data_IF_673431964917
#
_entry.id   IF_673431964917
#
_cell.length_a   1.000
_cell.length_b   1.000
_cell.length_c   1.000
_cell.angle_alpha   90.00
_cell.angle_beta   90.00
_cell.angle_gamma   90.00
#
_symmetry.space_group_name_H-M   'P 1'
#
loop_
_entity.id
_entity.type
_entity.pdbx_description
1 polymer ?
#
# COMPACT_ATOMS: atom_id res chain seq x y z
N UNK A 1 9.94 57.64 -30.13
CA UNK A 1 9.46 59.27 -30.01
C UNK A 1 7.72 58.86 -29.78
N UNK A 2 7.05 59.12 -28.97
CA UNK A 2 5.72 59.81 -28.47
C UNK A 2 4.79 58.88 -29.96
N UNK A 3 3.75 58.67 -29.44
CA UNK A 3 2.26 58.64 -28.72
C UNK A 3 1.76 59.22 -29.90
N UNK A 4 0.26 58.59 -29.49
CA UNK A 4 -1.47 59.21 -28.91
C UNK A 4 -2.38 58.28 -29.17
N UNK A 5 -2.96 58.40 -28.21
CA UNK A 5 -4.37 57.82 -28.00
C UNK A 5 -5.20 58.51 -28.63
N UNK A 6 -6.90 58.01 -28.77
CA UNK A 6 -8.06 58.96 -27.66
C UNK A 6 -8.94 58.58 -28.41
N UNK A 7 -9.90 58.16 -28.25
CA UNK A 7 -11.56 58.39 -27.99
C UNK A 7 -12.39 58.33 -29.69
N UNK A 8 -13.56 57.56 -28.71
CA UNK A 8 -14.76 58.13 -29.78
C UNK A 8 -16.20 57.34 -29.25
N UNK A 9 -17.16 57.88 -28.32
CA UNK A 9 -17.51 56.94 -28.14
C UNK A 9 -19.50 57.84 -28.75
N UNK A 10 -20.21 56.85 -29.10
CA UNK A 10 -21.38 56.91 -29.48
C UNK A 10 -22.58 56.36 -28.51
N UNK A 11 -23.42 56.96 -27.64
CA UNK A 11 -24.76 56.12 -27.27
C UNK A 11 -25.79 57.50 -27.36
N UNK A 12 -27.01 56.76 -27.57
CA UNK A 12 -28.37 57.05 -27.59
C UNK A 12 -29.05 55.97 -28.00
N UNK A 13 -29.95 55.76 -26.94
CA UNK A 13 -30.97 56.49 -25.83
C UNK A 13 -32.27 55.52 -26.75
N UNK A 14 -33.14 55.07 -25.56
CA UNK A 14 -34.38 54.33 -25.92
C UNK A 14 -35.52 54.57 -26.16
N UNK A 15 -36.80 53.43 -25.97
CA UNK A 15 -37.98 53.92 -26.47
C UNK A 15 -39.28 52.42 -25.87
N UNK A 16 -39.33 52.60 -24.75
CA UNK A 16 -40.63 52.06 -24.07
C UNK A 16 -41.72 51.00 -24.90
N UNK A 17 -41.71 49.78 -24.34
CA UNK A 17 -42.89 48.77 -24.37
C UNK A 17 -44.30 48.43 -24.99
N UNK A 18 -45.09 47.57 -24.81
CA UNK A 18 -45.00 46.35 -25.08
C UNK A 18 -46.47 45.78 -25.82
N UNK A 19 -46.45 44.87 -26.26
CA UNK A 19 -47.41 44.00 -26.68
C UNK A 19 -47.34 42.84 -26.35
N UNK A 20 -48.48 42.28 -25.52
CA UNK A 20 -48.71 41.13 -24.63
C UNK A 20 -49.76 40.66 -26.21
N UNK A 21 -49.56 39.44 -26.90
CA UNK A 21 -50.42 38.46 -27.48
C UNK A 21 -49.96 36.82 -27.27
N UNK A 22 -50.45 36.15 -26.74
CA UNK A 22 -51.30 34.78 -26.52
C UNK A 22 -50.46 34.05 -27.03
N UNK A 23 -49.69 32.64 -26.79
CA UNK A 23 -49.19 31.47 -26.98
C UNK A 23 -49.03 30.86 -28.27
N UNK A 24 -47.65 30.27 -27.89
CA UNK A 24 -47.66 29.11 -27.77
C UNK A 24 -45.75 28.62 -27.93
N UNK A 25 -45.54 27.92 -26.55
CA UNK A 25 -44.38 27.37 -26.56
C UNK A 25 -44.14 25.90 -27.17
N UNK A 26 -43.66 26.09 -28.36
CA UNK A 26 -42.77 25.25 -28.87
C UNK A 26 -41.31 25.02 -29.28
N UNK A 27 -40.46 24.64 -27.79
CA UNK A 27 -39.02 24.27 -27.86
C UNK A 27 -39.07 23.75 -28.92
N UNK A 28 -38.17 23.76 -30.51
CA UNK A 28 -37.53 23.16 -31.03
C UNK A 28 -36.50 22.65 -30.56
N UNK A 29 -36.15 21.55 -30.53
CA UNK A 29 -34.92 20.82 -29.92
C UNK A 29 -33.89 20.91 -30.68
N UNK A 30 -33.35 21.09 -30.65
CA UNK A 30 -31.58 21.44 -31.31
C UNK A 30 -30.96 20.50 -30.72
N UNK A 31 -31.00 19.07 -31.81
CA UNK A 31 -30.38 18.10 -31.27
C UNK A 31 -29.14 18.46 -31.74
N UNK A 32 -28.30 18.88 -30.69
CA UNK A 32 -26.49 18.78 -30.75
C UNK A 32 -26.72 17.47 -30.61
N UNK A 33 -25.75 17.15 -32.22
CA UNK A 33 -25.03 15.62 -31.76
C UNK A 33 -23.63 15.64 -30.80
N UNK A 34 -23.78 14.34 -29.86
CA UNK A 34 -23.00 14.60 -28.87
C UNK A 34 -21.21 14.46 -29.89
N UNK A 35 -20.66 15.75 -29.79
CA UNK A 35 -19.35 15.33 -30.03
C UNK A 35 -18.18 14.33 -28.91
N UNK A 36 -18.00 13.39 -29.41
CA UNK A 36 -17.39 12.52 -28.58
C UNK A 36 -16.23 13.50 -28.07
N UNK A 37 -16.34 13.67 -26.38
CA UNK A 37 -15.22 14.11 -25.90
C UNK A 37 -14.46 12.84 -25.67
N UNK A 38 -13.36 12.99 -26.79
CA UNK A 38 -11.90 12.65 -26.75
C UNK A 38 -11.51 12.77 -24.79
N UNK A 39 -11.82 11.67 -24.24
CA UNK A 39 -11.32 11.44 -22.97
C UNK A 39 -10.51 11.92 -23.15
N UNK A 40 -9.39 13.05 -22.64
CA UNK A 40 -8.05 13.24 -22.36
C UNK A 40 -7.34 11.83 -21.54
N UNK A 41 -6.24 10.82 -21.92
CA UNK A 41 -5.99 9.48 -21.40
C UNK A 41 -5.05 10.19 -19.96
N UNK A 42 -6.23 10.27 -19.14
CA UNK A 42 -5.34 10.18 -18.01
C UNK A 42 -4.54 9.26 -17.66
N UNK A 43 -3.29 9.81 -17.47
CA UNK A 43 -2.29 8.53 -17.93
C UNK A 43 -2.50 7.84 -16.59
N UNK A 44 -2.28 6.67 -15.95
CA UNK A 44 -2.72 6.50 -14.73
C UNK A 44 -1.41 6.50 -14.12
N UNK A 45 -0.77 7.38 -12.87
CA UNK A 45 0.15 7.51 -12.19
C UNK A 45 0.56 5.81 -11.55
N UNK A 46 -0.36 4.82 -11.79
CA UNK A 46 -0.63 3.52 -10.85
C UNK A 46 0.55 2.96 -11.87
N UNK A 47 1.95 2.18 -11.70
CA UNK A 47 2.68 0.97 -12.46
C UNK A 47 2.20 -0.07 -11.82
N UNK A 48 2.07 -1.22 -12.39
CA UNK A 48 2.31 -2.49 -12.34
C UNK A 48 3.68 -3.07 -12.50
N UNK A 49 4.41 -3.55 -11.21
CA UNK A 49 5.68 -4.86 -11.85
C UNK A 49 5.23 -5.48 -11.36
N UNK A 50 4.89 -6.99 -12.14
CA UNK A 50 4.42 -8.17 -11.87
C UNK A 50 4.74 -9.08 -13.29
N UNK A 51 5.61 -10.10 -13.03
CA UNK A 51 5.71 -11.03 -13.98
C UNK A 51 4.97 -12.19 -14.06
N UNK A 52 5.43 -13.87 -14.83
CA UNK A 52 4.53 -14.85 -14.73
C UNK A 52 4.72 -16.13 -13.54
N UNK A 53 5.99 -14.98 -12.82
CA UNK A 53 6.55 -15.49 -11.13
C UNK A 53 7.21 -14.65 -10.41
N UNK A 54 7.91 -14.72 -9.39
CA UNK A 54 8.86 -14.21 -8.86
C UNK A 54 10.04 -13.61 -9.40
N UNK A 55 10.71 -14.19 -10.31
CA UNK A 55 11.51 -14.03 -10.84
C UNK A 55 11.54 -12.67 -11.58
N UNK A 56 10.61 -13.02 -12.62
CA UNK A 56 10.17 -11.97 -13.60
C UNK A 56 9.80 -10.47 -12.87
N UNK A 57 9.10 -10.91 -11.83
CA UNK A 57 8.65 -10.01 -11.04
C UNK A 57 9.93 -8.67 -10.47
N UNK A 58 10.84 -10.00 -10.02
CA UNK A 58 12.31 -8.92 -9.83
C UNK A 58 13.15 -8.18 -10.78
N UNK A 59 12.80 -8.87 -11.88
CA UNK A 59 13.11 -8.31 -13.12
C UNK A 59 12.35 -6.98 -13.58
N UNK A 60 11.28 -7.16 -13.48
CA UNK A 60 10.01 -5.57 -14.10
C UNK A 60 10.62 -4.77 -12.97
N UNK A 61 10.76 -5.13 -11.50
CA UNK A 61 11.16 -3.81 -10.76
C UNK A 61 12.40 -3.40 -11.09
N UNK A 62 13.70 -4.18 -11.24
CA UNK A 62 14.59 -3.87 -11.61
C UNK A 62 14.49 -3.04 -12.78
N UNK A 63 14.15 -3.36 -13.72
CA UNK A 63 14.40 -2.53 -14.95
C UNK A 63 13.14 -1.11 -15.02
N UNK A 64 12.41 -1.02 -14.05
CA UNK A 64 11.81 0.47 -13.28
C UNK A 64 12.82 0.96 -12.75
N UNK A 65 13.27 0.90 -11.66
CA UNK A 65 14.17 1.27 -11.17
C UNK A 65 15.67 1.41 -11.28
N UNK A 66 15.93 0.62 -12.20
CA UNK A 66 17.67 0.82 -12.69
C UNK A 66 18.08 0.94 -14.06
N UNK A 67 18.54 1.64 -14.98
CA UNK A 67 18.69 1.74 -16.14
C UNK A 67 20.17 1.37 -16.03
N UNK A 68 21.46 1.13 -14.93
CA UNK A 68 22.21 -0.16 -14.66
C UNK A 68 22.52 0.13 -13.29
N UNK A 69 23.41 -0.73 -12.47
CA UNK A 69 23.70 -0.93 -11.18
C UNK A 69 25.20 -0.88 -10.85
N UNK A 70 26.24 -0.20 -10.07
CA UNK A 70 27.14 -0.61 -10.10
C UNK A 70 27.11 -2.13 -9.66
N UNK A 71 26.28 -2.39 -8.12
CA UNK A 71 26.27 -3.65 -7.38
C UNK A 71 24.83 -4.30 -7.96
N UNK A 72 24.70 -5.63 -7.32
CA UNK A 72 23.31 -6.31 -7.94
C UNK A 72 23.42 -7.02 -6.20
N UNK A 73 22.11 -7.07 -5.67
CA UNK A 73 21.99 -7.96 -4.74
C UNK A 73 21.68 -9.02 -5.48
N UNK A 74 22.14 -10.65 -4.90
CA UNK A 74 21.36 -11.69 -5.37
C UNK A 74 21.23 -13.18 -3.83
N UNK A 75 19.82 -13.11 -3.85
CA UNK A 75 19.53 -13.87 -2.88
C UNK A 75 18.46 -15.24 -3.38
N UNK A 76 18.44 -16.06 -2.63
CA UNK A 76 17.34 -17.36 -2.72
C UNK A 76 16.27 -16.69 -2.69
N UNK A 77 15.05 -17.54 -3.41
CA UNK A 77 14.04 -17.62 -3.31
C UNK A 77 12.97 -18.27 -3.77
N UNK A 78 13.79 -20.01 -3.39
CA UNK A 78 12.92 -20.78 -4.75
C UNK A 78 11.74 -21.22 -3.47
N UNK A 79 11.92 -21.27 -2.53
CA UNK A 79 10.81 -21.65 -1.03
C UNK A 79 10.40 -20.12 -0.69
N UNK A 80 8.98 -20.62 -0.03
CA UNK A 80 8.38 -19.44 0.70
C UNK A 80 9.12 -19.10 1.77
N UNK A 81 10.17 -19.42 2.27
CA UNK A 81 11.11 -19.67 4.07
C UNK A 81 12.24 -18.86 3.71
N UNK A 82 12.77 -18.68 2.54
CA UNK A 82 14.21 -17.94 2.57
C UNK A 82 14.28 -16.63 2.01
N UNK A 83 13.00 -15.54 2.68
CA UNK A 83 13.15 -14.07 2.57
C UNK A 83 13.99 -13.62 3.92
N UNK A 84 14.53 -13.95 5.07
CA UNK A 84 15.71 -13.31 6.02
C UNK A 84 16.56 -12.66 5.42
N UNK A 85 17.78 -13.30 4.98
CA UNK A 85 18.70 -13.19 4.31
C UNK A 85 18.41 -12.12 3.58
N UNK A 86 17.74 -12.07 2.33
CA UNK A 86 17.25 -11.01 1.56
C UNK A 86 16.65 -9.68 1.82
N UNK A 87 15.90 -9.94 2.93
CA UNK A 87 15.00 -8.69 3.93
C UNK A 87 16.01 -7.93 4.44
N UNK A 88 16.92 -8.40 5.47
CA UNK A 88 17.92 -7.84 6.18
C UNK A 88 18.88 -7.61 4.91
N UNK A 89 18.88 -7.38 3.96
CA UNK A 89 20.04 -7.09 2.79
C UNK A 89 18.89 -5.69 2.39
N UNK A 90 17.88 -5.35 2.55
CA UNK A 90 17.40 -4.19 1.86
C UNK A 90 18.10 -2.71 2.32
N UNK A 91 18.54 -2.67 3.65
CA UNK A 91 18.94 -1.48 3.74
C UNK A 91 20.46 -1.35 3.09
N UNK A 92 21.52 -2.50 2.87
CA UNK A 92 22.52 -2.33 2.28
C UNK A 92 22.14 -2.34 0.55
N UNK A 93 21.45 -3.00 0.31
CA UNK A 93 20.88 -2.53 -1.40
C UNK A 93 20.26 -1.20 -1.38
N UNK A 94 19.83 -0.42 -0.79
CA UNK A 94 19.60 0.90 -0.99
C UNK A 94 20.38 1.52 -0.79
N UNK A 95 21.41 1.51 0.27
CA UNK A 95 22.41 2.27 0.56
C UNK A 95 23.47 2.47 -1.04
N UNK A 96 23.93 1.38 -1.49
CA UNK A 96 24.14 1.29 -2.54
C UNK A 96 23.88 1.69 -4.09
N UNK A 97 22.43 2.06 -3.64
CA UNK A 97 21.20 2.12 -5.02
C UNK A 97 20.98 0.90 -6.17
N UNK A 98 21.09 0.06 -5.58
CA UNK A 98 21.09 -1.43 -6.41
C UNK A 98 20.03 -2.41 -6.05
N UNK A 99 19.60 -2.80 -7.63
CA UNK A 99 17.91 -3.96 -7.31
C UNK A 99 18.64 -5.36 -6.30
N UNK A 100 17.62 -5.85 -5.84
CA UNK A 100 17.57 -6.83 -5.34
C UNK A 100 17.07 -8.06 -6.24
N UNK A 101 17.96 -8.88 -6.80
CA UNK A 101 17.48 -10.24 -8.00
C UNK A 101 17.69 -11.52 -6.90
N UNK A 102 16.54 -12.34 -7.60
CA UNK A 102 16.45 -13.71 -6.69
C UNK A 102 16.79 -14.42 -7.76
N UNK A 103 17.34 -15.59 -7.09
CA UNK A 103 17.54 -17.34 -7.77
C UNK A 103 16.76 -18.25 -7.61
N UNK A 104 17.20 -19.56 -7.68
CA UNK A 104 16.99 -20.50 -7.18
C UNK A 104 18.26 -21.13 -6.53
N UNK A 105 18.40 -21.90 -5.85
CA UNK A 105 19.47 -22.42 -5.17
C UNK A 105 20.68 -23.19 -5.93
N UNK A 106 20.35 -23.90 -6.82
CA UNK A 106 21.59 -24.17 -7.77
C UNK A 106 21.31 -23.97 -9.63
N UNK A 107 20.51 -22.94 -9.64
CA UNK A 107 20.44 -22.25 -11.19
C UNK A 107 20.28 -20.59 -10.78
N UNK A 108 20.47 -19.57 -11.74
CA UNK A 108 19.77 -18.39 -12.52
C UNK A 108 19.40 -18.45 -13.22
N UNK A 109 17.60 -18.81 -12.47
CA UNK A 109 17.00 -18.04 -14.32
C UNK A 109 17.34 -17.34 -15.24
N UNK A 110 17.04 -17.78 -16.56
CA UNK A 110 17.60 -16.90 -17.52
C UNK A 110 17.20 -15.73 -17.89
N UNK A 111 15.56 -14.72 -17.26
CA UNK A 111 15.23 -14.15 -17.39
C UNK A 111 15.96 -13.01 -16.01
N UNK A 112 17.09 -13.31 -14.74
CA UNK A 112 17.94 -12.58 -14.00
C UNK A 112 18.92 -12.99 -14.29
N UNK A 113 19.49 -14.08 -15.06
CA UNK A 113 21.10 -13.66 -16.02
C UNK A 113 20.73 -12.58 -16.87
N UNK A 114 20.01 -12.77 -17.79
CA UNK A 114 19.42 -11.79 -18.76
C UNK A 114 19.71 -10.04 -18.06
N UNK A 115 19.16 -10.05 -17.17
CA UNK A 115 18.88 -8.80 -16.37
C UNK A 115 20.44 -8.41 -15.78
N UNK A 116 20.74 -8.86 -14.90
CA UNK A 116 22.29 -8.85 -14.50
C UNK A 116 23.23 -8.20 -15.34
N UNK A 117 23.08 -9.00 -16.72
CA UNK A 117 23.88 -8.37 -18.32
C UNK A 117 23.48 -7.39 -18.46
N UNK A 118 22.12 -6.54 -18.15
CA UNK A 118 21.76 -5.26 -18.48
C UNK A 118 21.84 -4.56 -18.20
N UNK A 119 21.96 -4.64 -16.65
CA UNK A 119 22.59 -3.63 -15.70
C UNK A 119 24.07 -3.23 -15.55
N UNK A 120 24.91 -4.72 -16.34
CA UNK A 120 25.99 -4.27 -16.48
C UNK A 120 27.19 -4.25 -15.47
N UNK A 121 26.87 -5.20 -13.98
CA UNK A 121 27.03 -4.43 -12.22
C UNK A 121 28.52 -4.97 -12.70
N UNK A 122 29.94 -4.37 -11.74
CA UNK A 122 30.80 -4.78 -11.32
C UNK A 122 31.08 -5.80 -10.23
N UNK A 123 29.98 -5.33 -9.42
CA UNK A 123 30.13 -6.20 -8.12
C UNK A 123 28.96 -7.07 -8.35
N UNK A 124 28.71 -8.33 -7.58
CA UNK A 124 27.73 -9.02 -7.37
C UNK A 124 27.88 -9.57 -5.80
N UNK A 125 26.75 -9.02 -4.91
CA UNK A 125 26.45 -9.67 -3.74
C UNK A 125 25.58 -10.61 -3.30
N UNK A 126 25.89 -11.27 -2.66
CA UNK A 126 25.22 -12.74 -2.66
C UNK A 126 24.76 -12.80 -0.59
N UNK A 127 23.41 -12.71 -1.10
CA UNK A 127 22.78 -12.63 0.65
C UNK A 127 22.42 -14.14 0.96
N UNK A 128 23.18 -14.75 2.23
CA UNK A 128 22.70 -16.44 2.29
C UNK A 128 24.05 -16.98 2.22
N UNK A 129 23.52 -18.13 2.99
CA UNK A 129 24.67 -19.11 2.94
C UNK A 129 24.31 -20.28 1.35
N UNK A 130 25.73 -21.29 1.06
CA UNK A 130 25.78 -22.31 0.18
C UNK A 130 24.37 -22.56 0.15
N UNK A 131 23.44 -23.45 1.40
CA UNK A 131 22.31 -23.69 1.09
C UNK A 131 21.12 -23.20 0.69
N UNK A 132 21.34 -22.22 0.24
CA UNK A 132 20.07 -20.73 -0.22
C UNK A 132 20.71 -20.49 -1.47
N UNK A 133 21.73 -20.39 -1.65
CA UNK A 133 22.09 -20.00 -2.96
C UNK A 133 23.76 -20.85 -3.44
N UNK A 134 23.73 -21.34 -3.78
CA UNK A 134 24.82 -22.86 -3.97
C UNK A 134 26.34 -21.94 -4.54
N UNK A 135 27.18 -22.57 -4.35
CA UNK A 135 28.55 -22.55 -4.32
C UNK A 135 29.07 -22.13 -5.54
N UNK A 136 28.12 -23.08 -6.75
CA UNK A 136 28.20 -23.54 -7.86
C UNK A 136 27.71 -22.13 -8.93
N UNK A 137 26.85 -21.68 -8.33
CA UNK A 137 26.24 -20.28 -8.71
C UNK A 137 27.09 -18.80 -8.36
N UNK A 138 28.31 -18.75 -7.27
CA UNK A 138 29.42 -18.06 -7.19
C UNK A 138 30.42 -18.12 -7.79
N UNK A 139 30.65 -19.64 -8.16
CA UNK A 139 31.91 -19.85 -9.04
C UNK A 139 31.75 -19.70 -10.59
N UNK A 140 30.43 -19.54 -10.60
CA UNK A 140 29.43 -19.46 -12.44
C UNK A 140 29.99 -17.45 -12.74
N UNK A 141 29.82 -17.21 -11.20
CA UNK A 141 29.51 -15.85 -11.49
C UNK A 141 31.10 -14.95 -11.73
N UNK A 142 31.82 -15.71 -10.64
CA UNK A 142 33.37 -15.24 -10.68
C UNK A 142 33.77 -15.70 -11.96
N UNK A 143 33.74 -16.79 -12.59
CA UNK A 143 33.98 -16.95 -13.86
C UNK A 143 33.71 -15.99 -15.18
N UNK A 144 32.39 -15.71 -15.13
CA UNK A 144 31.78 -14.44 -16.07
C UNK A 144 32.37 -12.97 -15.77
N UNK A 145 33.35 -12.85 -14.74
CA UNK A 145 34.19 -11.78 -14.62
C UNK A 145 33.71 -10.62 -13.54
N UNK A 146 32.43 -11.48 -12.96
CA UNK A 146 32.17 -10.09 -11.78
C UNK A 146 32.77 -10.07 -10.46
N UNK A 147 33.49 -9.03 -9.51
CA UNK A 147 33.50 -9.26 -8.25
C UNK A 147 32.42 -9.96 -7.28
N UNK A 148 32.47 -11.08 -7.00
CA UNK A 148 31.52 -11.76 -6.05
C UNK A 148 31.49 -11.71 -4.59
N UNK A 149 31.11 -11.37 -4.20
CA UNK A 149 30.93 -10.86 -2.30
C UNK A 149 29.71 -12.21 -2.27
N UNK A 150 30.11 -13.09 -0.76
CA UNK A 150 29.02 -13.50 -0.43
C UNK A 150 28.91 -12.85 1.63
N UNK A 151 27.59 -12.85 1.73
CA UNK A 151 27.33 -11.96 3.10
C UNK A 151 26.28 -13.17 3.84
N UNK A 152 26.83 -13.91 4.56
CA UNK A 152 26.37 -15.40 4.98
C UNK A 152 27.16 -15.25 6.70
N UNK A 153 25.65 -15.97 7.53
CA UNK A 153 26.04 -16.46 8.41
C UNK A 153 25.81 -18.04 8.98
N UNK A 154 25.65 -18.74 9.69
CA UNK A 154 25.34 -20.45 10.16
C UNK A 154 24.16 -20.22 9.85
N UNK A 155 23.11 -19.36 10.29
CA UNK A 155 21.02 -19.48 10.03
C UNK A 155 21.31 -17.76 9.77
N UNK A 156 19.68 -17.49 9.52
CA UNK A 156 19.25 -16.67 9.29
C UNK A 156 19.51 -15.02 9.93
N UNK A 157 19.72 -15.31 11.39
CA UNK A 157 20.16 -14.51 12.50
C UNK A 157 21.44 -14.13 12.74
N UNK A 158 22.24 -14.99 12.24
CA UNK A 158 23.95 -14.88 11.96
C UNK A 158 23.97 -13.87 10.71
N UNK A 159 23.05 -14.09 9.94
CA UNK A 159 23.16 -13.63 8.40
C UNK A 159 23.48 -11.68 8.43
N UNK A 160 21.59 -11.43 9.19
CA UNK A 160 21.47 -10.41 9.54
C UNK A 160 22.71 -9.27 10.48
N UNK A 161 23.19 -10.81 11.09
CA UNK A 161 24.31 -9.68 11.45
C UNK A 161 25.41 -9.14 10.94
N UNK A 162 25.96 -10.35 10.00
CA UNK A 162 26.95 -10.34 8.68
C UNK A 162 26.29 -9.07 8.02
N UNK A 163 25.44 -9.09 7.49
CA UNK A 163 24.69 -7.77 6.53
C UNK A 163 24.76 -6.44 7.64
N UNK A 164 24.45 -6.30 8.55
CA UNK A 164 24.59 -5.22 9.31
C UNK A 164 26.11 -4.70 9.59
N UNK A 165 26.78 -5.62 10.07
CA UNK A 165 28.32 -5.06 9.98
C UNK A 165 28.95 -4.44 8.37
N UNK A 166 28.59 -5.44 8.02
CA UNK A 166 28.29 -5.10 6.42
C UNK A 166 28.36 -2.99 5.89
N UNK A 167 27.00 -3.16 6.30
CA UNK A 167 26.27 -1.95 5.97
C UNK A 167 27.08 -0.53 6.91
N UNK A 168 27.49 -1.34 8.35
CA UNK A 168 27.73 -0.04 9.30
C UNK A 168 29.43 0.38 8.31
N UNK A 169 29.79 -0.73 8.11
CA UNK A 169 31.79 -0.47 7.68
C UNK A 169 31.38 0.82 6.99
N UNK A 170 30.81 0.24 5.92
CA UNK A 170 30.93 1.30 4.39
C UNK A 170 30.01 2.46 4.76
N UNK A 171 28.95 2.25 5.90
CA UNK A 171 28.47 3.65 5.63
C UNK A 171 28.50 3.88 7.59
N UNK A 172 29.92 4.27 8.43
CA UNK A 172 29.94 4.60 9.28
C UNK A 172 28.68 5.50 9.80
N UNK A 173 28.77 5.64 11.45
CA UNK A 173 28.15 6.97 12.02
C UNK A 173 28.12 8.70 11.69
N UNK A 174 29.07 8.85 11.25
CA UNK A 174 30.16 9.77 11.31
C UNK A 174 29.70 10.81 11.06
N UNK A 175 28.92 11.39 10.22
CA UNK A 175 28.74 12.70 9.20
C UNK A 175 27.15 12.41 8.97
N UNK A 176 26.18 12.79 9.87
CA UNK A 176 25.21 13.08 9.48
C UNK A 176 23.94 12.13 8.92
N UNK A 177 24.01 10.97 8.09
CA UNK A 177 23.47 10.36 7.59
C UNK A 177 24.23 9.09 7.75
N UNK A 178 23.59 7.89 7.97
CA UNK A 178 23.36 6.76 8.00
C UNK A 178 24.27 5.93 9.44
N UNK A 179 22.92 4.70 10.18
CA UNK A 179 22.36 4.39 11.20
C UNK A 179 22.34 5.58 12.09
N UNK A 180 21.46 6.64 11.96
CA UNK A 180 20.92 7.42 12.27
C UNK A 180 20.84 8.23 13.95
N UNK A 181 20.67 7.00 14.73
CA UNK A 181 21.51 7.06 16.23
C UNK A 181 21.89 5.79 16.67
N UNK A 182 22.50 5.06 16.07
CA UNK A 182 22.70 3.60 16.70
C UNK A 182 21.67 3.09 16.62
N UNK A 183 20.52 3.31 16.34
CA UNK A 183 19.03 2.42 15.94
C UNK A 183 19.32 0.43 15.21
N UNK A 184 18.94 0.14 15.78
CA UNK A 184 18.94 -1.40 14.94
C UNK A 184 17.17 -1.74 15.00
N UNK A 185 16.44 -2.60 14.12
CA UNK A 185 15.10 -3.31 14.26
C UNK A 185 15.98 -4.50 14.22
N UNK A 186 14.65 -5.12 14.90
CA UNK A 186 14.56 -6.12 15.58
C UNK A 186 13.34 -6.66 15.49
N UNK A 187 12.78 -8.21 14.68
CA UNK A 187 11.51 -8.09 14.01
C UNK A 187 12.08 -10.28 14.03
N UNK A 188 10.69 -10.48 14.34
CA UNK A 188 10.50 -12.31 13.89
C UNK A 188 11.26 -12.51 12.98
N UNK A 189 11.64 -13.73 12.65
CA UNK A 189 12.52 -14.26 11.68
C UNK A 189 11.30 -15.49 11.46
N UNK A 190 10.71 -15.51 11.07
CA UNK A 190 9.44 -16.44 11.36
C UNK A 190 8.32 -16.30 9.78
N UNK A 191 7.99 -14.80 10.52
CA UNK A 191 7.21 -13.97 9.84
C UNK A 191 7.36 -12.77 8.91
N UNK A 192 8.07 -12.92 7.62
CA UNK A 192 8.42 -11.80 6.57
C UNK A 192 7.56 -10.43 7.19
N UNK A 193 6.81 -10.30 6.93
CA UNK A 193 5.49 -9.06 7.19
C UNK A 193 6.07 -8.29 7.96
N UNK A 194 6.22 -8.57 9.37
CA UNK A 194 6.87 -7.67 10.47
C UNK A 194 8.15 -6.91 9.90
N UNK A 195 9.10 -7.68 9.24
CA UNK A 195 10.29 -7.49 9.06
C UNK A 195 10.54 -6.39 7.51
N UNK A 196 8.96 -6.93 6.54
CA UNK A 196 8.94 -5.77 5.64
C UNK A 196 7.90 -4.57 5.58
N UNK A 197 7.45 -4.36 7.24
CA UNK A 197 6.31 -3.19 7.20
C UNK A 197 7.85 -2.20 7.61
N UNK A 198 8.61 -2.19 7.93
CA UNK A 198 9.77 -1.71 8.41
C UNK A 198 11.00 -1.74 7.16
N UNK A 199 10.88 -2.37 6.29
CA UNK A 199 11.95 -2.41 5.55
C UNK A 199 12.31 -1.04 5.05
N UNK A 200 11.14 -0.46 3.91
CA UNK A 200 11.81 0.50 3.85
C UNK A 200 12.20 1.78 4.59
N UNK A 201 11.77 2.05 5.92
CA UNK A 201 11.88 2.91 6.36
C UNK A 201 13.02 2.88 7.48
N UNK A 202 13.76 1.42 7.53
CA UNK A 202 14.81 0.70 7.57
C UNK A 202 16.36 1.04 6.44
N UNK A 203 15.63 0.92 5.09
CA UNK A 203 16.61 1.54 4.30
C UNK A 203 16.72 2.71 4.43
N UNK A 204 15.84 3.76 4.38
CA UNK A 204 15.95 5.01 3.91
C UNK A 204 17.20 5.58 5.82
N UNK A 205 16.67 5.23 6.12
CA UNK A 205 17.72 5.58 7.54
C UNK A 205 18.75 4.67 7.64
N UNK A 206 19.18 3.89 6.92
CA UNK A 206 19.96 3.11 6.86
C UNK A 206 20.52 2.31 8.17
N UNK A 207 19.14 1.85 8.68
CA UNK A 207 19.26 0.90 9.95
C UNK A 207 19.10 -0.78 9.57
N UNK A 208 19.71 -1.03 10.63
CA UNK A 208 20.02 -2.61 10.79
C UNK A 208 18.73 -3.45 10.83
N UNK A 209 18.20 -4.44 10.17
CA UNK A 209 17.21 -5.40 10.44
C UNK A 209 18.18 -6.66 11.08
N UNK A 210 17.35 -6.88 12.04
CA UNK A 210 18.00 -7.98 13.03
C UNK A 210 16.55 -9.06 13.10
N UNK A 211 16.91 -10.51 13.06
CA UNK A 211 16.21 -11.84 13.24
C UNK A 211 15.93 -12.01 15.25
N UNK A 212 15.35 -12.13 15.46
CA UNK A 212 15.07 -13.05 16.77
C UNK A 212 13.61 -14.03 17.17
N UNK A 213 13.74 -15.01 18.01
CA UNK A 213 12.29 -15.56 17.30
C UNK A 213 12.88 -16.44 19.04
N UNK A 214 11.54 -16.67 19.96
CA UNK A 214 11.56 -17.49 20.78
C UNK A 214 11.55 -16.17 22.05
N UNK A 215 11.93 -16.92 23.45
CA UNK A 215 11.33 -16.09 24.35
C UNK A 215 12.81 -15.32 25.05
N UNK A 216 13.85 -15.73 24.15
CA UNK A 216 15.13 -14.81 24.48
C UNK A 216 15.82 -14.31 23.16
N UNK A 217 16.81 -12.97 23.12
CA UNK A 217 17.75 -12.89 21.86
C UNK A 217 18.22 -14.45 21.48
N UNK A 218 18.51 -14.21 19.98
CA UNK A 218 19.07 -15.30 19.53
C UNK A 218 20.67 -14.78 19.82
N UNK A 219 21.40 -15.85 20.27
CA UNK A 219 22.96 -15.67 21.05
C UNK A 219 24.20 -14.32 19.81
N UNK A 220 23.72 -14.36 18.30
CA UNK A 220 24.21 -13.46 17.83
C UNK A 220 24.11 -11.98 17.54
N UNK A 221 22.77 -12.16 17.87
CA UNK A 221 22.24 -10.85 17.99
C UNK A 221 22.09 -10.32 19.07
N UNK A 222 22.08 -10.91 20.45
CA UNK A 222 22.23 -10.77 21.83
C UNK A 222 23.67 -10.25 21.65
N UNK A 223 25.09 -10.54 21.34
CA UNK A 223 26.58 -10.30 21.34
C UNK A 223 26.74 -9.52 20.32
N UNK A 224 26.07 -8.93 19.37
CA UNK A 224 26.15 -8.14 18.62
C UNK A 224 25.38 -6.41 19.84
N UNK A 225 24.18 -6.46 20.27
CA UNK A 225 23.50 -5.86 20.63
C UNK A 225 24.53 -5.12 22.03
N UNK A 226 24.78 -6.11 23.04
CA UNK A 226 25.41 -5.73 24.19
C UNK A 226 26.96 -5.58 24.01
N UNK A 227 27.54 -6.06 23.10
CA UNK A 227 29.06 -5.70 22.50
C UNK A 227 29.23 -4.66 21.90
N UNK A 228 28.43 -4.38 21.12
CA UNK A 228 28.22 -2.79 20.14
C UNK A 228 27.63 -1.61 20.56
N UNK A 229 28.63 -1.03 21.12
CA UNK A 229 28.62 0.45 21.51
C UNK A 229 27.76 1.55 20.79
N UNK A 230 27.80 1.27 19.54
CA UNK A 230 27.37 2.34 18.33
C UNK A 230 25.85 1.79 18.96
N UNK A 231 25.65 0.89 19.08
CA UNK A 231 23.90 0.76 19.15
C UNK A 231 23.25 1.63 20.21
N UNK A 232 22.95 2.41 20.18
CA UNK A 232 21.68 3.07 21.51
C UNK A 232 20.34 3.29 21.16
N UNK A 233 19.74 2.42 20.44
CA UNK A 233 18.48 2.47 20.01
C UNK A 233 18.02 0.68 19.26
N UNK A 234 17.55 0.70 19.89
CA UNK A 234 16.45 -0.58 19.70
C UNK A 234 15.23 -0.99 19.25
N UNK A 235 14.57 -0.72 18.25
CA UNK A 235 13.03 -0.73 17.81
C UNK A 235 13.15 -2.53 17.28
N UNK A 236 11.80 -2.87 18.78
CA UNK A 236 10.94 -4.17 18.26
C UNK A 236 9.78 -4.17 17.86
N UNK A 237 9.31 -5.10 16.64
CA UNK A 237 8.50 -4.96 16.18
C UNK A 237 7.75 -6.00 15.99
N UNK A 238 6.55 -6.50 16.45
CA UNK A 238 5.52 -7.12 16.77
C UNK A 238 5.12 -7.23 18.66
N UNK A 239 4.46 -7.79 18.93
CA UNK A 239 3.97 -7.68 20.53
C UNK A 239 5.13 -8.82 21.29
N UNK A 240 4.54 -9.08 22.47
CA UNK A 240 5.51 -10.41 23.54
C UNK A 240 4.70 -11.28 23.36
N UNK A 241 3.60 -11.83 22.20
CA UNK A 241 3.56 -12.93 21.54
C UNK A 241 3.90 -12.89 20.26
N UNK A 242 4.61 -12.46 19.87
CA UNK A 242 5.67 -12.23 18.73
C UNK A 242 6.88 -12.80 18.57
N UNK A 243 7.51 -11.85 19.32
CA UNK A 243 8.93 -11.71 20.31
C UNK A 243 8.76 -12.06 21.44
N UNK A 244 8.62 -13.03 22.33
CA UNK A 244 8.70 -13.46 23.36
C UNK A 244 9.73 -12.96 24.33
N UNK A 245 10.60 -11.58 23.46
CA UNK A 245 11.92 -11.06 24.74
C UNK A 245 11.68 -10.52 25.78
N UNK A 246 11.32 -11.37 26.95
CA UNK A 246 10.78 -10.51 28.32
C UNK A 246 12.08 -10.40 29.04
N UNK A 247 12.53 -8.98 29.87
CA UNK A 247 13.39 -8.72 30.70
C UNK A 247 15.13 -8.63 30.21
N UNK A 248 15.06 -9.54 28.65
CA UNK A 248 16.45 -9.02 28.67
C UNK A 248 17.45 -8.14 28.15
N UNK A 249 16.50 -7.14 27.22
CA UNK A 249 16.25 -6.21 27.17
C UNK A 249 16.16 -5.09 27.62
N UNK A 250 15.19 -5.25 28.51
CA UNK A 250 14.55 -3.89 29.48
C UNK A 250 15.47 -3.72 30.81
N UNK A 251 16.48 -4.59 31.05
CA UNK A 251 17.60 -4.19 31.86
C UNK A 251 18.89 -3.21 31.62
N UNK A 252 18.48 -2.64 30.13
CA UNK A 252 19.74 -2.02 29.81
C UNK A 252 19.61 -0.64 29.75
N UNK A 253 20.33 0.25 29.68
CA UNK A 253 20.12 1.61 30.03
C UNK A 253 20.38 2.32 28.81
N UNK A 254 19.72 1.61 27.65
CA UNK A 254 20.26 1.90 25.87
C UNK A 254 18.61 2.38 25.37
N UNK A 255 17.57 3.17 26.27
CA UNK A 255 16.64 3.59 25.36
C UNK A 255 16.05 2.37 24.44
N UNK A 256 15.57 1.33 24.65
CA UNK A 256 14.71 0.61 24.35
C UNK A 256 13.14 1.21 23.95
N UNK A 257 12.55 1.35 22.79
CA UNK A 257 11.64 1.22 21.83
C UNK A 257 10.95 0.64 21.35
N UNK A 258 9.91 -0.34 21.97
CA UNK A 258 9.53 -1.53 21.81
C UNK A 258 7.77 -0.29 20.58
N UNK A 259 8.35 0.11 19.83
CA UNK A 259 7.69 1.00 18.81
C UNK A 259 6.07 0.84 18.49
N UNK A 260 6.15 -0.64 18.25
CA UNK A 260 5.03 -1.67 17.86
C UNK A 260 4.56 -2.12 18.48
N UNK A 261 3.51 -2.51 19.13
CA UNK A 261 2.84 -3.90 19.92
C UNK A 261 1.57 -4.24 19.01
N UNK A 262 1.94 -4.71 17.87
CA UNK A 262 1.27 -5.94 17.07
C UNK A 262 1.12 -6.70 17.46
N UNK A 263 0.24 -7.52 17.59
CA UNK A 263 -0.04 -9.16 18.22
C UNK A 263 -0.39 -9.96 16.81
N UNK A 264 -0.45 -9.19 15.93
CA UNK A 264 -0.60 -9.90 14.38
C UNK A 264 -0.47 -9.10 12.75
N UNK A 265 -0.40 -9.48 11.74
CA UNK A 265 -0.07 -8.84 10.96
C UNK A 265 -1.06 -7.93 10.26
N UNK A 266 -2.41 -8.11 10.65
CA UNK A 266 -3.86 -7.32 10.18
C UNK A 266 -3.59 -6.31 11.02
N UNK A 267 -3.00 -6.01 12.69
CA UNK A 267 -2.56 -4.60 13.60
C UNK A 267 -1.26 -3.63 12.96
N UNK A 268 -0.57 -4.31 12.44
CA UNK A 268 0.52 -4.04 11.49
C UNK A 268 0.32 -3.06 10.63
N UNK A 269 -0.71 -3.76 9.35
CA UNK A 269 -1.00 -3.37 8.68
C UNK A 269 -2.24 -2.21 9.04
N UNK A 270 -2.77 -1.92 9.99
CA UNK A 270 -3.67 -0.90 10.46
C UNK A 270 -3.03 -0.04 10.71
N UNK A 271 -1.78 0.36 11.83
CA UNK A 271 -1.18 0.79 12.61
C UNK A 271 -0.30 2.37 12.31
N UNK A 272 0.25 1.88 11.17
CA UNK A 272 1.03 3.07 10.41
C UNK A 272 0.09 3.24 9.08
N UNK A 273 -0.68 4.19 9.71
CA UNK A 273 -1.45 4.83 8.65
C UNK A 273 -1.01 6.74 8.24
N UNK A 274 0.31 6.98 8.31
CA UNK A 274 0.90 8.12 7.87
C UNK A 274 1.29 8.00 6.38
N UNK A 275 0.98 8.01 5.56
CA UNK A 275 1.42 8.80 4.13
C UNK A 275 2.26 9.86 4.22
N UNK A 276 2.30 10.85 5.56
CA UNK A 276 2.53 12.18 5.13
C UNK A 276 4.20 12.35 5.27
N UNK A 277 4.94 11.16 5.15
CA UNK A 277 6.58 11.18 5.08
C UNK A 277 6.56 10.33 3.30
N UNK A 278 5.97 10.31 2.78
CA UNK A 278 5.91 9.00 1.45
C UNK A 278 5.72 10.46 0.72
N UNK A 279 6.33 10.06 -0.42
CA UNK A 279 5.87 10.77 -2.24
C UNK A 279 4.69 9.57 -2.77
N UNK A 280 4.68 8.78 -2.32
CA UNK A 280 3.71 7.45 -3.47
C UNK A 280 3.48 6.33 -2.09
N UNK A 281 2.92 5.40 -2.89
CA UNK A 281 2.54 3.84 -1.98
C UNK A 281 2.63 3.07 -3.70
N UNK A 282 3.41 1.74 -2.61
CA UNK A 282 3.67 0.90 -3.45
C UNK A 282 2.60 -0.93 -2.32
N UNK A 283 2.42 -1.43 -3.38
CA UNK A 283 1.40 -2.56 -2.81
C UNK A 283 1.96 -3.70 -2.55
N UNK A 284 1.93 -4.45 -2.38
CA UNK A 284 2.44 -6.09 -2.54
C UNK A 284 1.52 -7.08 -1.53
N UNK A 285 1.72 -8.59 -2.31
CA UNK A 285 0.99 -9.31 -0.85
C UNK A 285 1.73 -9.65 0.05
N UNK A 286 0.16 -9.84 1.15
CA UNK A 286 0.78 -10.48 2.44
C UNK A 286 0.85 -11.95 2.84
N UNK A 287 0.91 -13.06 1.89
CA UNK A 287 0.94 -14.17 1.61
C UNK A 287 2.31 -14.43 1.27
N UNK A 288 2.57 -13.99 0.34
CA UNK A 288 4.36 -14.08 -1.07
C UNK A 288 5.07 -13.22 -0.54
N UNK A 289 6.47 -13.31 -0.13
CA UNK A 289 7.17 -12.39 0.38
C UNK A 289 8.10 -11.45 -0.92
N UNK A 290 8.52 -12.44 -1.99
CA UNK A 290 9.59 -12.30 -2.91
C UNK A 290 9.11 -10.97 -3.82
N UNK A 291 7.68 -10.88 -4.14
CA UNK A 291 7.37 -9.31 -5.09
C UNK A 291 7.94 -8.30 -4.02
N UNK A 292 7.44 -8.18 -2.50
CA UNK A 292 7.87 -7.64 -1.86
C UNK A 292 9.07 -7.13 -1.73
N UNK A 293 9.79 -8.18 -1.47
CA UNK A 293 11.03 -8.75 -1.24
C UNK A 293 11.98 -7.27 -2.21
N UNK A 294 11.50 -7.71 -3.08
CA UNK A 294 12.31 -7.61 -4.54
C UNK A 294 11.94 -5.72 -4.94
N UNK A 295 10.71 -5.71 -4.21
CA UNK A 295 10.03 -3.97 -4.71
C UNK A 295 10.77 -3.51 -3.43
N UNK A 296 10.85 -3.79 -2.15
CA UNK A 296 11.62 -2.86 -1.26
C UNK A 296 12.49 -1.80 -1.44
N UNK A 297 13.72 -2.41 -1.90
CA UNK A 297 14.42 -1.30 -2.07
C UNK A 297 14.63 -0.47 -3.66
N UNK A 298 13.02 -0.73 -4.55
CA UNK A 298 12.86 0.52 -5.07
C UNK A 298 11.78 1.09 -4.63
N UNK A 299 10.81 0.72 -3.37
CA UNK A 299 9.77 1.41 -2.86
C UNK A 299 10.39 2.73 -1.74
N UNK A 300 11.83 2.13 -1.01
CA UNK A 300 12.76 2.78 -0.59
C UNK A 300 13.35 3.91 -1.68
N UNK A 301 13.57 3.47 -2.50
CA UNK A 301 14.44 4.66 -3.77
C UNK A 301 13.58 5.54 -4.08
N UNK A 302 12.22 5.03 -3.85
CA UNK A 302 11.05 6.30 -4.59
C UNK A 302 10.98 7.01 -3.66
N UNK A 303 10.83 6.52 -1.89
CA UNK A 303 9.86 7.30 -1.02
C UNK A 303 8.62 6.94 -1.08
N UNK A 304 7.95 5.68 -1.32
CA UNK A 304 6.76 5.41 -1.35
C UNK A 304 6.76 4.27 0.15
N UNK A 305 5.40 4.40 0.49
CA UNK A 305 5.50 3.82 1.54
C UNK A 305 4.71 2.25 0.87
N UNK A 306 5.76 1.33 1.23
CA UNK A 306 5.22 -0.23 0.97
C UNK A 306 3.94 -0.72 1.90
N UNK A 307 3.13 -1.13 1.45
CA UNK A 307 1.94 -1.93 1.78
C UNK A 307 1.69 -3.18 1.37
N UNK A 308 1.50 -3.74 2.93
CA UNK A 308 0.95 -5.81 2.31
C UNK A 308 -0.31 -5.41 2.27
N UNK A 309 -1.54 -6.29 1.63
CA UNK A 309 -2.51 -6.61 1.72
C UNK A 309 -2.66 -7.99 1.12
N UNK A 310 -3.75 -8.23 1.45
CA UNK A 310 -4.77 -10.20 1.29
C UNK A 310 -4.62 -10.31 -0.74
N UNK A 311 -4.17 -9.22 -1.14
CA UNK A 311 -3.93 -9.49 -2.66
C UNK A 311 -5.20 -8.50 -3.30
N UNK A 312 -6.53 -8.32 -2.52
CA UNK A 312 -7.50 -7.73 -3.18
C UNK A 312 -7.73 -6.68 -2.07
N UNK A 313 -7.50 -5.93 -1.14
CA UNK A 313 -8.12 -4.90 -0.32
C UNK A 313 -6.92 -4.66 -0.08
N UNK A 314 -7.44 -2.85 -0.04
CA UNK A 314 -6.70 -2.20 0.72
C UNK A 314 -6.47 -1.59 2.65
N UNK A 315 -5.58 -2.04 2.79
CA UNK A 315 -5.94 -2.32 4.39
C UNK A 315 -5.71 -1.35 5.21
N UNK A 316 -5.81 -0.16 4.47
CA UNK A 316 -5.26 1.27 5.55
C UNK A 316 -6.83 2.01 4.69
N UNK A 317 -6.94 2.46 6.21
CA UNK A 317 -7.80 3.75 6.49
C UNK A 317 -7.23 4.97 6.10
N UNK A 318 -6.74 5.19 5.13
CA UNK A 318 -5.58 6.29 4.86
C UNK A 318 -5.97 8.05 5.26
N UNK A 319 -5.41 8.33 6.47
CA UNK A 319 -6.22 9.66 7.53
C UNK A 319 -5.50 10.60 5.71
N UNK A 320 -6.18 11.78 6.01
CA UNK A 320 -6.16 12.96 5.00
C UNK A 320 -4.96 13.13 4.69
N UNK A 321 -4.17 12.82 3.77
CA UNK A 321 -3.03 12.89 3.27
C UNK A 321 -3.01 14.53 2.80
N UNK A 322 -2.01 15.22 3.53
CA UNK A 322 -1.99 16.81 3.57
C UNK A 322 -1.13 16.89 1.43
N UNK A 323 -0.26 16.16 1.91
CA UNK A 323 0.38 15.94 0.63
C UNK A 323 0.06 15.21 -0.61
N UNK A 324 0.81 15.85 -1.42
CA UNK A 324 -0.28 15.50 -3.05
C UNK A 324 0.86 13.85 -3.02
N UNK A 325 0.53 12.90 -3.04
CA UNK A 325 0.98 11.49 -4.18
C UNK A 325 1.24 11.70 -5.37
N UNK A 326 3.09 11.34 -5.53
CA UNK A 326 3.50 11.49 -6.84
C UNK A 326 3.32 10.32 -7.90
N UNK A 327 2.75 9.25 -7.69
CA UNK A 327 2.26 7.98 -8.10
C UNK A 327 1.80 6.42 -6.82
N UNK A 328 1.56 5.33 -8.06
CA UNK A 328 1.50 4.23 -7.45
C UNK A 328 2.42 2.97 -7.61
N UNK A 329 2.75 1.82 -7.13
CA UNK A 329 3.32 0.69 -7.38
C UNK A 329 2.60 -0.35 -7.00
N UNK A 330 2.84 -1.37 -7.69
CA UNK A 330 2.20 -2.92 -7.44
C UNK A 330 3.33 -3.86 -7.94
N UNK A 331 3.93 -4.55 -7.13
CA UNK A 331 4.49 -5.63 -6.83
C UNK A 331 3.98 -7.01 -7.11
N UNK A 332 4.06 -7.42 -8.16
CA UNK A 332 3.50 -9.03 -8.64
C UNK A 332 2.23 -8.77 -9.69
N UNK A 333 2.20 -9.91 -10.14
CA UNK A 333 0.96 -10.60 -11.62
C UNK A 333 -0.11 -10.07 -10.78
N UNK A 334 -1.36 -10.16 -11.61
CA UNK A 334 -2.90 -9.93 -11.42
C UNK A 334 -3.27 -11.37 -10.43
N UNK A 335 -2.37 -12.71 -10.50
CA UNK A 335 -2.76 -14.01 -9.39
C UNK A 335 -2.61 -13.53 -7.87
N UNK A 336 -1.93 -12.49 -7.39
CA UNK A 336 -1.23 -12.39 -6.41
C UNK A 336 -1.89 -10.36 -5.77
N UNK A 337 -2.07 -9.77 -6.63
CA UNK A 337 -2.97 -8.29 -6.37
C UNK A 337 -3.61 -8.09 -7.02
N UNK A 338 -5.02 -8.00 -6.70
CA UNK A 338 -6.26 -7.59 -7.64
C UNK A 338 -5.98 -7.09 -8.90
N UNK A 339 -6.65 -7.58 -10.36
CA UNK A 339 -6.79 -6.22 -11.27
C UNK A 339 -7.19 -5.00 -11.06
N UNK A 340 -8.16 -5.24 -9.86
CA UNK A 340 -8.76 -3.66 -9.48
C UNK A 340 -7.89 -2.66 -8.81
N UNK A 341 -6.73 -3.68 -8.23
CA UNK A 341 -5.68 -2.63 -7.31
C UNK A 341 -5.40 -1.32 -7.97
N UNK A 342 -5.17 -1.07 -8.81
CA UNK A 342 -5.13 0.41 -9.56
C UNK A 342 -5.93 1.47 -9.43
N UNK A 343 -7.19 0.81 -9.40
CA UNK A 343 -8.22 1.36 -9.20
C UNK A 343 -8.60 2.07 -7.41
N UNK A 344 -7.89 1.34 -6.82
CA UNK A 344 -8.05 1.47 -5.70
C UNK A 344 -6.40 2.36 -5.02
N UNK A 345 -5.35 2.63 -5.52
CA UNK A 345 -4.36 3.41 -5.40
C UNK A 345 -4.80 4.83 -5.76
N UNK A 346 -5.35 4.86 -7.51
CA UNK A 346 -5.44 5.91 -7.96
C UNK A 346 -6.86 6.71 -6.99
N UNK A 347 -7.24 5.79 -6.38
CA UNK A 347 -8.74 6.69 -5.23
C UNK A 347 -7.55 7.20 -4.25
N UNK A 348 -6.57 6.75 -3.46
CA UNK A 348 -5.51 7.14 -2.74
C UNK A 348 -4.99 8.43 -3.70
N UNK A 349 -4.18 8.20 -4.83
CA UNK A 349 -3.28 9.38 -5.16
C UNK A 349 -3.80 10.39 -5.82
N UNK A 350 -5.34 10.74 -5.93
CA UNK A 350 -6.60 11.55 -6.04
C UNK A 350 -6.96 12.36 -4.79
N UNK A 351 -6.84 11.02 -3.99
CA UNK A 351 -7.30 11.80 -2.75
C UNK A 351 -9.06 10.96 -2.58
N UNK A 352 -9.41 10.48 -3.47
CA UNK A 352 -10.54 9.66 -3.86
C UNK A 352 -11.01 8.51 -3.13
N UNK A 353 -10.13 8.02 -2.28
CA UNK A 353 -10.48 7.50 -1.05
C UNK A 353 -11.93 8.12 -0.90
N UNK A 354 -12.18 7.86 -0.27
CA UNK A 354 -14.30 8.25 0.41
C UNK A 354 -13.44 9.59 1.60
N UNK A 355 -13.07 10.68 1.37
CA UNK A 355 -12.34 11.03 2.06
C UNK A 355 -13.61 11.44 3.37
N UNK A 356 -12.98 11.45 4.38
CA UNK A 356 -13.35 11.52 6.09
C UNK A 356 -14.53 12.67 5.36
N UNK A 357 -15.86 12.42 5.60
CA UNK A 357 -16.58 13.11 5.17
C UNK A 357 -16.70 14.52 6.02
N UNK A 358 -16.09 15.55 5.87
CA UNK A 358 -15.70 16.83 6.64
C UNK A 358 -14.52 16.51 7.38
N UNK A 359 -13.89 16.05 7.10
CA UNK A 359 -12.50 15.97 8.18
C UNK A 359 -12.82 15.78 9.39
N UNK A 360 -13.42 14.67 9.78
CA UNK A 360 -13.98 13.71 11.28
C UNK A 360 -12.88 13.09 11.57
N UNK A 361 -11.88 12.90 12.79
CA UNK A 361 -11.06 12.34 13.44
C UNK A 361 -12.12 11.25 13.84
N UNK A 362 -11.75 9.60 13.75
CA UNK A 362 -11.99 8.76 14.43
C UNK A 362 -12.33 8.36 15.42
N UNK A 363 -12.27 8.66 16.24
CA UNK A 363 -13.07 9.62 17.56
C UNK A 363 -14.25 10.45 17.75
N UNK A 364 -14.34 10.97 16.29
CA UNK A 364 -15.41 11.79 16.12
C UNK A 364 -17.04 11.37 16.09
N UNK A 365 -17.67 11.90 16.60
CA UNK A 365 -19.09 11.03 16.34
C UNK A 365 -19.34 11.82 14.96
N UNK A 366 -20.19 10.61 13.95
CA UNK A 366 -20.65 10.96 12.86
C UNK A 366 -21.57 11.81 12.75
N UNK A 367 -21.37 12.92 11.91
CA UNK A 367 -22.68 13.69 11.59
C UNK A 367 -23.48 13.62 10.68
N UNK A 368 -24.16 12.19 11.25
CA UNK A 368 -25.63 11.80 10.18
C UNK A 368 -26.54 13.16 9.89
N UNK A 369 -26.89 13.32 8.28
CA UNK A 369 -27.71 14.38 8.10
C UNK A 369 -29.07 13.64 7.44
N UNK A 370 -29.29 12.71 7.53
CA UNK A 370 -30.51 12.12 8.18
C UNK A 370 -30.61 11.38 8.99
N UNK A 371 -31.91 11.75 10.58
CA UNK A 371 -31.92 11.71 11.57
C UNK A 371 -32.53 10.07 11.75
N UNK A 372 -33.00 9.72 10.85
CA UNK A 372 -33.94 8.40 10.43
C UNK A 372 -32.50 7.02 9.98
N UNK A 373 -31.78 7.74 9.28
CA UNK A 373 -30.00 6.39 8.62
C UNK A 373 -29.47 6.52 10.06
N UNK A 374 -29.49 8.02 11.05
CA UNK A 374 -28.62 7.67 12.39
C UNK A 374 -29.49 6.67 12.84
N UNK A 375 -30.65 6.87 13.50
CA UNK A 375 -31.50 6.25 14.32
C UNK A 375 -31.62 4.12 14.05
N UNK A 376 -31.76 3.94 12.61
CA UNK A 376 -31.30 2.48 11.93
C UNK A 376 -30.32 2.10 12.30
N UNK A 377 -28.98 3.16 11.74
CA UNK A 377 -27.47 2.58 11.89
C UNK A 377 -27.18 2.20 13.45
N UNK A 378 -27.57 3.08 14.80
CA UNK A 378 -27.51 3.04 15.98
C UNK A 378 -28.04 1.92 15.98
N UNK A 379 -28.83 1.53 16.01
CA UNK A 379 -29.83 0.30 16.16
C UNK A 379 -28.98 -1.10 15.84
N UNK A 380 -28.56 -0.56 14.41
CA UNK A 380 -28.28 -2.16 13.84
C UNK A 380 -26.58 -2.41 14.04
N UNK A 381 -25.91 -1.74 14.90
CA UNK A 381 -25.09 -1.66 15.36
C UNK A 381 -24.63 -1.75 17.08
N UNK A 382 -25.77 -1.49 17.34
CA UNK A 382 -26.38 -1.76 19.27
C UNK A 382 -25.32 -0.66 19.56
N UNK A 383 -25.43 0.80 19.27
CA UNK A 383 -24.53 1.51 19.90
C UNK A 383 -25.11 3.06 19.41
N UNK A 384 -24.67 3.84 20.63
CA UNK A 384 -24.86 5.15 20.45
C UNK A 384 -24.29 6.20 20.16
N UNK A 385 -24.10 7.28 19.21
CA UNK A 385 -22.98 8.07 18.82
C UNK A 385 -21.81 7.93 18.07
N UNK A 386 -22.34 6.95 17.33
CA UNK A 386 -21.32 6.42 16.98
C UNK A 386 -20.15 7.06 16.29
N UNK A 387 -18.97 6.61 16.48
CA UNK A 387 -17.95 7.52 16.27
C UNK A 387 -17.87 6.87 14.38
N UNK A 388 -16.59 7.88 13.99
CA UNK A 388 -16.34 7.32 12.52
C UNK A 388 -15.03 6.29 12.34
N UNK A 389 -14.53 6.22 13.53
CA UNK A 389 -13.98 4.58 13.80
C UNK A 389 -15.17 3.41 13.77
N UNK A 390 -15.65 3.61 14.34
CA UNK A 390 -16.74 2.58 14.31
C UNK A 390 -17.49 2.20 13.18
N UNK A 391 -17.74 3.46 12.60
CA UNK A 391 -19.12 3.53 11.35
C UNK A 391 -18.29 2.39 10.46
N UNK A 392 -16.64 2.70 10.45
CA UNK A 392 -15.10 2.53 9.44
C UNK A 392 -15.27 0.73 9.14
N UNK A 393 -15.88 0.66 11.06
CA UNK A 393 -15.05 -1.11 11.75
C UNK A 393 -16.66 -1.84 11.16
N UNK A 394 -17.77 -1.37 10.82
CA UNK A 394 -18.87 -1.99 10.25
C UNK A 394 -18.64 -2.95 8.89
N UNK A 395 -19.30 -4.01 9.09
CA UNK A 395 -19.29 -4.75 7.94
C UNK A 395 -20.36 -4.99 7.19
N UNK A 396 -21.20 -4.88 8.34
CA UNK A 396 -22.80 -5.28 7.84
C UNK A 396 -23.79 -4.01 8.70
N UNK A 397 -24.73 -3.60 7.68
CA UNK A 397 -25.63 -2.35 8.01
C UNK A 397 -27.24 -3.22 7.53
N UNK A 398 -27.89 -2.55 8.75
CA UNK A 398 -29.37 -3.13 8.31
C UNK A 398 -30.37 -1.55 8.50
N UNK A 399 -30.83 -1.31 7.47
CA UNK A 399 -31.65 0.28 7.49
C UNK A 399 -32.97 -0.05 7.41
N UNK A 400 -34.02 0.77 8.19
CA UNK A 400 -35.19 0.14 8.08
C UNK A 400 -36.17 1.72 7.57
N UNK A 401 -36.93 1.89 6.50
CA UNK A 401 -37.67 3.03 6.19
C UNK A 401 -36.79 4.40 5.72
N UNK A 402 -35.32 3.97 5.49
CA UNK A 402 -34.39 5.33 4.89
C UNK A 402 -34.70 5.48 3.79
N UNK A 403 -34.74 6.87 3.30
CA UNK A 403 -34.81 7.03 2.38
C UNK A 403 -33.88 7.66 1.31
N UNK A 404 -33.03 8.41 2.50
CA UNK A 404 -31.46 9.23 1.75
C UNK A 404 -30.90 8.56 2.37
N UNK A 405 -29.51 7.63 1.04
CA UNK A 405 -28.51 6.79 1.57
C UNK A 405 -27.39 7.00 1.65
N UNK A 406 -27.39 8.73 1.51
CA UNK A 406 -26.26 9.77 1.39
C UNK A 406 -25.01 9.86 2.46
N UNK A 407 -25.70 9.36 4.11
CA UNK A 407 -24.59 9.00 4.86
C UNK A 407 -23.90 7.76 4.67
N UNK A 408 -24.32 6.72 3.98
CA UNK A 408 -23.73 5.94 3.44
C UNK A 408 -22.12 6.46 3.39
N UNK A 409 -21.66 7.20 2.81
CA UNK A 409 -20.33 7.29 2.74
C UNK A 409 -19.66 7.20 3.94
N UNK A 410 -19.92 7.69 5.20
CA UNK A 410 -19.66 7.29 6.50
C UNK A 410 -19.40 5.40 6.83
N UNK A 411 -19.37 4.47 5.71
CA UNK A 411 -19.50 3.02 5.82
C UNK A 411 -18.67 2.50 5.11
N UNK A 412 -17.69 2.81 4.69
CA UNK A 412 -16.75 2.36 3.39
C UNK A 412 -16.88 0.90 3.12
N UNK A 413 -16.70 0.16 4.36
CA UNK A 413 -16.32 -0.98 4.66
C UNK A 413 -17.29 -2.33 4.97
N UNK A 414 -18.47 -1.59 4.26
CA UNK A 414 -19.89 -2.82 4.01
C UNK A 414 -19.21 -3.99 3.48
N UNK A 415 -19.31 -5.19 3.90
CA UNK A 415 -19.52 -6.39 2.79
C UNK A 415 -21.47 -6.64 2.65
N UNK A 416 -22.14 -6.50 3.82
CA UNK A 416 -23.36 -6.66 3.85
C UNK A 416 -24.04 -5.91 3.88
N UNK A 417 -25.13 -5.49 3.07
CA UNK A 417 -26.25 -4.01 3.24
C UNK A 417 -27.56 -4.74 3.15
N UNK A 418 -28.68 -4.49 4.28
CA UNK A 418 -29.85 -4.64 4.29
C UNK A 418 -30.99 -3.57 4.15
N UNK A 419 -31.22 -3.22 2.98
CA UNK A 419 -32.38 -2.07 3.02
C UNK A 419 -33.80 -2.76 3.29
N UNK A 420 -34.68 -2.30 4.26
CA UNK A 420 -36.14 -2.63 4.09
C UNK A 420 -36.86 -0.87 3.78
N UNK A 421 -38.18 -1.49 3.66
CA UNK A 421 -39.10 -0.11 3.21
C UNK A 421 -38.44 1.00 2.62
N UNK A 422 -37.54 0.98 1.67
CA UNK A 422 -36.94 1.76 1.64
C UNK A 422 -37.30 2.38 -0.38
N UNK A 423 -36.61 3.49 -0.50
CA UNK A 423 -36.33 3.68 -1.74
C UNK A 423 -34.92 4.35 -2.49
N UNK A 424 -34.50 3.37 -3.35
CA UNK A 424 -33.17 3.42 -3.76
C UNK A 424 -33.28 4.27 -5.30
N UNK A 425 -33.25 5.51 -5.55
CA UNK A 425 -33.55 6.57 -6.42
C UNK A 425 -31.57 6.85 -7.01
N UNK A 426 -30.97 6.91 -6.17
CA UNK A 426 -29.30 6.97 -6.40
C UNK A 426 -28.18 5.96 -6.14
N UNK A 427 -27.62 5.79 -7.45
CA UNK A 427 -26.68 4.57 -7.46
C UNK A 427 -25.43 5.27 -6.86
N UNK A 428 -25.24 6.28 -6.67
CA UNK A 428 -24.15 6.92 -6.59
C UNK A 428 -24.47 7.24 -4.86
N UNK A 429 -25.33 6.51 -4.05
CA UNK A 429 -24.89 6.93 -2.83
C UNK A 429 -23.94 5.50 -2.33
N UNK A 430 -23.95 4.73 -3.11
CA UNK A 430 -22.86 3.36 -2.96
C UNK A 430 -21.62 3.30 -3.35
N UNK A 431 -21.39 4.52 -4.37
CA UNK A 431 -19.71 4.65 -4.63
C UNK A 431 -18.96 4.46 -4.03
N UNK A 432 -18.80 5.03 -2.71
CA UNK A 432 -17.82 4.90 -1.27
C UNK A 432 -17.62 3.75 -0.24
N UNK A 433 -18.83 2.73 -1.10
CA UNK A 433 -18.87 1.51 -0.13
C UNK A 433 -17.74 0.09 -1.08
N UNK A 434 -16.78 0.18 -1.02
CA UNK A 434 -15.65 -0.63 -1.96
C UNK A 434 -16.24 -2.09 -1.57
N UNK A 435 -16.36 -2.43 -0.52
CA UNK A 435 -16.47 -3.85 -0.31
C UNK A 435 -17.56 -4.54 0.04
N UNK A 436 -18.44 -4.21 -0.81
CA UNK A 436 -20.13 -4.18 -0.91
C UNK A 436 -20.31 -5.65 -1.83
N UNK A 437 -20.25 -6.69 -0.97
CA UNK A 437 -20.35 -8.02 -1.82
C UNK A 437 -21.99 -8.33 -1.98
N UNK A 438 -22.76 -8.32 -0.92
CA UNK A 438 -24.33 -8.27 -0.99
C UNK A 438 -25.17 -7.16 -0.54
N UNK A 439 -26.23 -6.84 -1.27
CA UNK A 439 -27.33 -6.00 -0.69
C UNK A 439 -28.44 -6.75 -0.71
N UNK A 440 -29.11 -6.71 0.30
CA UNK A 440 -30.65 -7.51 0.45
C UNK A 440 -31.52 -6.18 0.55
N UNK A 441 -32.53 -5.85 -0.55
CA UNK A 441 -33.84 -4.76 -0.86
C UNK A 441 -34.93 -5.75 -0.39
N UNK A 442 -35.88 -5.19 0.90
CA UNK A 442 -37.00 -6.26 1.34
C UNK A 442 -37.70 -4.74 1.33
N UNK A 443 -39.00 -4.68 0.50
CA UNK A 443 -39.79 -4.34 0.23
C UNK A 443 -39.35 -2.51 -0.02
N UNK A 444 -38.64 -2.49 -1.21
CA UNK A 444 -37.89 -1.31 -1.45
C UNK A 444 -38.39 -1.27 -2.92
N UNK A 445 -37.97 0.37 -3.37
CA UNK A 445 -38.47 0.36 -4.85
C UNK A 445 -36.69 1.13 -5.35
N UNK A 446 -36.36 0.74 -6.45
CA UNK A 446 -35.13 1.23 -6.78
C UNK A 446 -34.75 1.59 -8.51
N UNK A 447 -34.10 2.08 -9.31
CA UNK A 447 -33.55 2.41 -10.62
C UNK A 447 -33.05 0.83 -11.21
N UNK A 448 -33.24 0.60 -12.44
CA UNK A 448 -32.29 -0.27 -13.47
C UNK A 448 -30.82 -0.16 -13.44
N UNK A 449 -30.68 1.24 -12.91
CA UNK A 449 -29.72 1.99 -13.10
C UNK A 449 -28.56 1.29 -11.57
N UNK A 450 -29.27 1.16 -11.02
CA UNK A 450 -28.65 0.59 -9.13
C UNK A 450 -28.17 -0.79 -10.20
N UNK A 451 -28.89 -1.53 -10.58
CA UNK A 451 -27.62 -2.73 -11.17
C UNK A 451 -26.91 -2.94 -11.75
N UNK A 452 -27.07 -1.88 -12.71
CA UNK A 452 -25.92 -1.65 -13.77
C UNK A 452 -24.87 -0.80 -13.03
N UNK A 453 -24.58 -0.26 -12.08
CA UNK A 453 -23.58 0.64 -11.46
C UNK A 453 -23.32 -0.46 -10.22
N UNK A 454 -23.49 -1.80 -9.66
CA UNK A 454 -23.00 -2.46 -8.96
C UNK A 454 -22.95 -3.77 -9.46
N UNK A 455 -22.14 -3.63 -10.55
CA UNK A 455 -22.04 -5.48 -11.18
C UNK A 455 -21.24 -6.22 -10.74
N UNK A 456 -20.71 -6.37 -9.38
CA UNK A 456 -20.06 -7.13 -8.76
C UNK A 456 -20.53 -7.61 -7.31
N UNK A 457 -21.89 -6.86 -7.21
CA UNK A 457 -22.37 -7.16 -5.67
C UNK A 457 -23.88 -7.99 -6.22
N UNK A 458 -24.44 -9.01 -5.12
CA UNK A 458 -25.20 -9.67 -5.17
C UNK A 458 -26.35 -8.83 -4.44
N UNK A 459 -27.64 -8.45 -5.75
CA UNK A 459 -28.25 -8.14 -4.94
C UNK A 459 -29.57 -8.88 -4.77
N UNK A 460 -29.91 -8.95 -3.47
CA UNK A 460 -30.84 -10.31 -3.20
C UNK A 460 -32.81 -9.27 -2.98
N UNK A 461 -33.47 -9.42 -4.11
CA UNK A 461 -34.80 -8.46 -3.41
C UNK A 461 -36.01 -9.27 -3.12
N UNK A 462 -36.39 -9.20 -1.94
CA UNK A 462 -37.44 -9.57 -0.93
C UNK A 462 -37.08 -11.12 -1.03
N UNK A 463 -35.90 -11.48 -0.36
CA UNK A 463 -35.59 -13.42 -0.27
C UNK A 463 -35.56 -14.02 -1.36
N UNK A 464 -35.81 -13.09 -2.82
CA UNK A 464 -36.41 -14.15 -3.96
C UNK A 464 -35.68 -13.86 -5.14
N UNK A 465 -35.15 -12.90 -5.17
CA UNK A 465 -34.77 -12.40 -6.56
C UNK A 465 -33.02 -12.39 -6.61
N UNK A 466 -31.76 -12.70 -7.06
CA UNK A 466 -30.76 -12.36 -7.04
C UNK A 466 -30.40 -12.18 -8.30
N UNK A 467 -29.83 -10.94 -8.38
CA UNK A 467 -29.06 -10.16 -9.39
C UNK A 467 -27.54 -10.20 -9.23
N UNK A 468 -26.72 -11.02 -9.89
CA UNK A 468 -25.43 -11.08 -9.81
C UNK A 468 -24.84 -11.54 -11.26
N UNK A 469 -24.58 -10.00 -11.39
CA UNK A 469 -24.05 -9.77 -13.30
C UNK A 469 -22.52 -10.46 -13.42
N UNK A 470 -21.91 -11.37 -12.47
CA UNK A 470 -20.78 -11.78 -13.48
C UNK A 470 -20.79 -13.24 -13.29
N UNK A 471 -22.06 -14.36 -13.54
CA UNK A 471 -22.34 -15.06 -14.21
C UNK A 471 -23.31 -15.07 -15.26
N UNK A 472 -23.42 -15.38 -16.11
CA UNK A 472 -23.90 -15.85 -17.75
C UNK A 472 -25.30 -15.43 -17.81
#
# INVERSE_FOLDING_TARGET
MKSKKLIGIVMSVAICLPIFSSTNIQNKTNIVKAESITTEQQTSRVTRLGGKDRYETAVQISQYGWKSADTVFLAGAETNTEFADALAGTPLAYSEDAPILITRHNSIPTVVSTEIKRLKPKNITILGGTGVVSQSIENSLKAQGYNVTRIAGKDRYDTAVQIAKVLWAKYPSTDEKIGADGTVVITTGKQFQYAMATAVSAAQGHVAILFSDGDTLNSEVSNLIFRDQHIQSINIIGSDKVLGIKGSLYNSDRGIFRIYDYDNIAELEKGEGKLENYTGVAVANDKTFPDSLTGSALAAKMNYKLVLTDGENFPYTVEPIENTLSGGLIFGGTGVVSSNMPNKIEAILNKNIAPNPNGLKDTDIVPFSDEKFKEEAEKSLGKTNITLGEAKQATGLTLNGVTNLSDLKYFPNLIGLTLNNCSVNNANDFDNIYYLYAIELNDCTFDKSLITSLKNVAIVVNHKDVYNLNNK
#
